data_IF_741686609466
#
_entry.id   IF_741686609466
#
_cell.length_a   1.000
_cell.length_b   1.000
_cell.length_c   1.000
_cell.angle_alpha   90.00
_cell.angle_beta   90.00
_cell.angle_gamma   90.00
#
_symmetry.space_group_name_H-M   'P 1'
#
loop_
_entity.id
_entity.type
_entity.pdbx_description
1 polymer ?
#
# COMPACT_ATOMS: atom_id res chain seq x y z
N UNK A 1 -1.00 -40.05 -10.97
CA UNK A 1 -0.32 -40.46 -9.50
C UNK A 1 -0.84 -39.22 -8.48
N UNK A 2 -0.09 -38.41 -8.86
CA UNK A 2 0.06 -36.40 -8.20
C UNK A 2 -1.73 -36.13 -7.05
N UNK A 3 -2.79 -36.57 -8.35
CA UNK A 3 -3.84 -35.45 -7.15
C UNK A 3 -4.34 -36.43 -6.39
N UNK A 4 -3.94 -38.24 -6.21
CA UNK A 4 -4.35 -38.85 -5.25
C UNK A 4 -3.24 -38.57 -3.73
N UNK A 5 -1.98 -38.59 -3.72
CA UNK A 5 -1.20 -38.05 -2.93
C UNK A 5 -1.43 -36.88 -2.29
N UNK A 6 -1.61 -35.87 -3.20
CA UNK A 6 -2.20 -34.46 -2.47
C UNK A 6 -3.27 -34.44 -1.84
N UNK A 7 -4.19 -35.07 -2.05
CA UNK A 7 -5.78 -35.35 -1.30
C UNK A 7 -5.58 -36.27 -0.14
N UNK A 8 -4.42 -36.83 0.01
CA UNK A 8 -4.22 -37.39 1.63
C UNK A 8 -3.61 -36.71 2.21
N UNK A 9 -2.60 -35.86 1.92
CA UNK A 9 -1.57 -35.00 2.74
C UNK A 9 -1.99 -33.33 2.71
N UNK A 10 -2.80 -32.76 1.89
CA UNK A 10 -3.25 -31.86 1.99
C UNK A 10 -3.64 -31.26 3.67
N UNK A 11 -4.47 -31.85 3.90
CA UNK A 11 -5.15 -31.29 5.37
C UNK A 11 -3.92 -31.36 6.58
N UNK A 12 -2.59 -31.67 6.31
CA UNK A 12 -1.30 -31.53 7.25
C UNK A 12 -1.02 -30.06 6.65
N UNK A 13 -0.98 -29.77 5.76
CA UNK A 13 0.06 -28.52 5.06
C UNK A 13 -1.12 -27.42 5.02
N UNK A 14 -2.64 -27.34 5.12
CA UNK A 14 -3.31 -26.62 5.04
C UNK A 14 -4.24 -26.14 6.36
N UNK A 15 -4.20 -27.79 7.18
CA UNK A 15 -5.17 -27.29 8.89
C UNK A 15 -3.91 -26.32 9.84
N UNK A 16 -2.91 -26.21 9.51
CA UNK A 16 -2.36 -25.64 10.62
C UNK A 16 -2.20 -24.30 10.77
N UNK A 17 -2.11 -23.87 9.16
CA UNK A 17 -2.01 -22.27 8.69
C UNK A 17 -3.45 -21.96 8.32
N UNK A 18 -4.50 -22.53 8.14
CA UNK A 18 -6.32 -22.31 8.60
C UNK A 18 -5.97 -21.86 10.08
N UNK A 19 -5.29 -23.39 10.75
CA UNK A 19 -6.48 -22.62 12.20
C UNK A 19 -5.52 -21.42 12.76
N UNK A 20 -4.39 -21.50 12.18
CA UNK A 20 -2.78 -20.08 12.38
C UNK A 20 -4.20 -18.56 12.18
N UNK A 21 -4.48 -18.58 10.70
CA UNK A 21 -5.10 -17.75 10.18
C UNK A 21 -6.63 -17.46 10.81
N UNK A 22 -7.44 -18.42 11.52
CA UNK A 22 -8.80 -18.51 11.78
C UNK A 22 -8.79 -17.81 13.45
N UNK A 23 -7.47 -18.10 14.09
CA UNK A 23 -6.79 -18.11 15.53
C UNK A 23 -6.77 -16.49 15.23
N UNK A 24 -5.55 -16.38 14.53
CA UNK A 24 -5.27 -14.94 14.63
C UNK A 24 -5.60 -13.38 14.32
N UNK A 25 -6.75 -13.95 13.00
CA UNK A 25 -7.49 -13.10 12.30
C UNK A 25 -8.87 -12.73 12.32
N UNK A 26 -9.36 -14.19 11.77
CA UNK A 26 -10.75 -14.38 11.23
C UNK A 26 -11.54 -14.38 12.67
N UNK A 27 -11.23 -14.65 14.04
CA UNK A 27 -11.89 -14.84 15.24
C UNK A 27 -11.70 -13.30 15.58
N UNK A 28 -10.71 -12.59 15.97
CA UNK A 28 -10.41 -10.81 16.13
C UNK A 28 -11.55 -10.23 15.09
N UNK A 29 -11.29 -10.25 13.86
CA UNK A 29 -11.99 -9.99 12.90
C UNK A 29 -13.36 -9.97 13.35
N UNK A 30 -13.95 -10.73 13.59
CA UNK A 30 -15.40 -10.99 13.34
C UNK A 30 -15.84 -10.34 15.01
N UNK A 31 -15.05 -10.32 15.98
CA UNK A 31 -15.17 -9.71 16.89
C UNK A 31 -14.96 -8.08 17.45
N UNK A 32 -14.29 -7.92 16.84
CA UNK A 32 -13.83 -6.32 16.00
C UNK A 32 -15.12 -5.65 15.27
N UNK A 33 -16.08 -6.81 14.51
CA UNK A 33 -17.50 -6.34 13.81
C UNK A 33 -18.74 -6.16 15.08
N UNK A 34 -18.44 -6.83 15.53
CA UNK A 34 -19.53 -7.51 17.06
C UNK A 34 -19.76 -6.05 17.71
N UNK A 35 -18.02 -5.58 18.18
CA UNK A 35 -17.37 -4.81 19.44
C UNK A 35 -17.54 -3.18 18.51
N UNK A 36 -17.45 -3.20 16.88
CA UNK A 36 -18.19 -1.84 16.26
C UNK A 36 -19.43 -1.39 16.59
N UNK A 37 -20.44 -2.31 17.47
CA UNK A 37 -22.24 -2.40 17.56
C UNK A 37 -22.29 -2.08 18.91
N UNK A 38 -20.84 -2.34 19.49
CA UNK A 38 -21.01 -1.77 21.23
C UNK A 38 -20.14 -0.35 21.76
N UNK A 39 -20.65 -0.41 22.86
CA UNK A 39 -20.03 1.01 23.49
C UNK A 39 -19.61 -0.06 24.92
N UNK A 40 -17.98 0.28 24.87
CA UNK A 40 -17.02 -0.24 26.02
C UNK A 40 -16.31 0.69 26.36
N UNK A 41 -16.06 0.78 27.48
CA UNK A 41 -14.86 1.68 28.53
C UNK A 41 -13.38 0.45 28.66
N UNK A 42 -13.72 -0.61 29.05
CA UNK A 42 -13.08 -2.11 29.16
C UNK A 42 -13.80 -3.54 28.78
N UNK A 43 -12.87 -4.29 28.72
CA UNK A 43 -13.13 -5.54 27.91
C UNK A 43 -14.63 -6.05 28.98
N UNK A 44 -15.45 -6.19 30.17
CA UNK A 44 -16.13 -6.36 30.96
C UNK A 44 -17.22 -5.49 30.89
N UNK A 45 -17.05 -4.08 30.54
CA UNK A 45 -18.37 -3.63 30.57
C UNK A 45 -18.49 -3.42 28.96
N UNK A 46 -19.03 -3.92 28.29
CA UNK A 46 -19.15 -4.00 26.94
C UNK A 46 -20.82 -3.70 26.85
N UNK A 47 -21.75 -2.73 26.45
CA UNK A 47 -22.94 -2.54 26.20
C UNK A 47 -23.73 -2.45 24.59
N UNK A 48 -24.23 -3.25 24.45
CA UNK A 48 -24.47 -3.40 22.89
C UNK A 48 -25.83 -1.87 22.48
N UNK A 49 -25.00 -0.95 21.25
CA UNK A 49 -25.89 0.22 21.39
C UNK A 49 -26.40 0.15 19.92
N UNK A 50 -25.92 -0.75 18.52
CA UNK A 50 -26.22 -0.67 17.50
C UNK A 50 -25.43 -0.28 16.73
N UNK A 51 -26.11 1.01 15.78
CA UNK A 51 -25.87 1.59 14.90
C UNK A 51 -25.19 3.18 15.28
N UNK A 52 -25.53 3.21 16.92
CA UNK A 52 -24.93 4.90 17.51
C UNK A 52 -23.61 4.93 16.88
N UNK A 53 -22.80 3.94 17.43
CA UNK A 53 -20.76 4.62 16.47
C UNK A 53 -21.16 5.31 15.71
N UNK A 54 -21.52 4.30 14.39
CA UNK A 54 -21.52 5.00 13.12
C UNK A 54 -22.14 6.32 12.59
N UNK A 55 -23.27 6.33 13.33
CA UNK A 55 -23.72 8.10 13.22
C UNK A 55 -23.08 9.37 14.10
N UNK A 56 -22.43 8.83 15.31
CA UNK A 56 -21.32 9.77 15.72
C UNK A 56 -20.42 10.32 15.07
N UNK A 57 -19.81 9.28 13.75
CA UNK A 57 -18.93 8.90 13.24
C UNK A 57 -18.75 9.63 12.14
N UNK A 58 -20.15 9.49 11.15
CA UNK A 58 -20.89 10.47 10.33
C UNK A 58 -20.97 11.81 10.73
N UNK A 59 -21.31 12.02 12.06
CA UNK A 59 -21.57 13.58 12.22
C UNK A 59 -20.56 14.29 13.12
N UNK A 60 -19.39 13.53 12.98
CA UNK A 60 -18.05 13.94 13.41
C UNK A 60 -17.07 14.63 12.17
N UNK A 61 -17.17 16.05 12.04
CA UNK A 61 -16.34 16.84 11.32
C UNK A 61 -14.95 16.55 11.14
N UNK A 62 -14.42 16.07 12.36
CA UNK A 62 -12.60 15.27 11.99
C UNK A 62 -12.59 14.65 11.47
N UNK A 63 -13.61 13.57 11.73
CA UNK A 63 -13.68 12.22 11.07
C UNK A 63 -14.10 12.57 9.29
N UNK A 64 -14.91 13.05 9.24
CA UNK A 64 -14.68 13.84 7.48
C UNK A 64 -14.04 13.94 7.13
N UNK A 65 -13.09 14.87 7.74
CA UNK A 65 -11.95 15.70 7.25
C UNK A 65 -10.78 14.81 6.96
N UNK A 66 -10.82 13.88 7.96
CA UNK A 66 -9.83 12.71 7.79
C UNK A 66 -9.99 11.72 6.40
N UNK A 67 -11.16 11.45 6.59
CA UNK A 67 -11.89 10.32 5.67
C UNK A 67 -11.70 11.21 3.89
N UNK A 68 -11.92 11.81 3.83
CA UNK A 68 -11.60 12.63 2.78
C UNK A 68 -10.55 13.04 2.10
N UNK A 69 -9.01 13.19 3.14
CA UNK A 69 -8.51 13.78 3.11
C UNK A 69 -7.27 12.42 2.78
N UNK A 70 -7.76 11.00 3.13
CA UNK A 70 -7.29 9.57 2.80
C UNK A 70 -7.97 9.38 1.35
N UNK A 71 -8.95 9.52 1.32
CA UNK A 71 -9.34 9.15 -0.11
C UNK A 71 -8.69 10.13 -1.24
N UNK A 72 -8.74 11.48 -0.67
CA UNK A 72 -7.53 11.99 -1.82
C UNK A 72 -6.18 11.40 -2.13
N UNK A 73 -5.56 11.13 -0.81
CA UNK A 73 -3.89 10.51 -0.99
C UNK A 73 -4.62 9.29 -1.63
N UNK A 74 -4.70 8.29 -1.42
CA UNK A 74 -5.55 7.18 -1.92
C UNK A 74 -5.26 7.19 -3.80
N UNK A 75 -6.89 7.83 -4.15
CA UNK A 75 -6.38 8.40 -5.64
C UNK A 75 -5.01 8.97 -5.99
N UNK A 76 -4.65 9.99 -5.78
CA UNK A 76 -3.95 10.71 -6.11
C UNK A 76 -2.25 9.66 -6.34
N UNK A 77 -2.12 9.45 -5.02
CA UNK A 77 -1.11 8.19 -5.52
C UNK A 77 -1.17 7.25 -5.85
N UNK A 78 -1.98 6.99 -5.94
CA UNK A 78 -2.29 5.78 -7.33
C UNK A 78 -2.25 6.02 -8.55
N UNK A 79 -2.78 6.87 -8.69
CA UNK A 79 -2.56 7.80 -10.69
C UNK A 79 -0.95 7.54 -10.29
N UNK A 80 -0.12 8.55 -9.39
CA UNK A 80 0.93 9.20 -9.68
C UNK A 80 1.99 7.77 -9.63
N UNK A 81 1.65 6.79 -8.84
CA UNK A 81 2.58 5.63 -8.47
C UNK A 81 2.68 4.76 -10.04
N UNK A 82 1.33 5.07 -10.72
CA UNK A 82 1.13 3.57 -11.83
C UNK A 82 1.30 4.52 -12.99
N UNK A 83 1.16 5.65 -13.04
CA UNK A 83 1.91 6.46 -14.29
C UNK A 83 3.21 6.61 -14.45
N UNK A 84 4.25 6.97 -12.98
CA UNK A 84 5.39 6.90 -13.08
C UNK A 84 6.27 5.57 -13.51
N UNK A 85 5.59 4.52 -12.47
CA UNK A 85 6.06 3.41 -12.49
C UNK A 85 5.67 2.58 -14.15
N UNK A 86 4.54 2.56 -14.81
CA UNK A 86 4.89 2.50 -16.16
C UNK A 86 5.30 2.91 -16.96
N UNK A 87 5.95 4.13 -17.28
CA UNK A 87 6.64 5.11 -17.55
C UNK A 87 8.47 4.64 -17.49
N UNK A 88 8.73 4.43 -16.34
CA UNK A 88 9.97 3.99 -15.97
C UNK A 88 10.21 2.16 -16.81
N UNK A 89 8.99 1.31 -16.42
CA UNK A 89 8.97 0.27 -17.29
C UNK A 89 9.15 0.38 -18.53
N UNK A 90 8.58 1.10 -19.31
CA UNK A 90 8.65 1.29 -20.59
C UNK A 90 9.82 1.63 -21.25
N UNK A 91 10.94 2.77 -20.38
CA UNK A 91 11.99 3.27 -20.42
C UNK A 91 12.99 1.60 -20.17
N UNK A 92 12.52 1.19 -19.16
CA UNK A 92 13.92 0.30 -19.27
C UNK A 92 13.27 -1.16 -19.99
N UNK A 93 12.46 -1.56 -20.62
CA UNK A 93 11.94 -2.52 -21.67
C UNK A 93 12.56 -2.56 -22.90
N UNK A 94 13.22 -0.99 -23.21
CA UNK A 94 13.96 -0.82 -24.51
C UNK A 94 15.32 -1.15 -24.36
N UNK A 95 15.79 -1.63 -23.21
CA UNK A 95 16.79 -2.81 -23.36
C UNK A 95 18.54 -1.60 -23.45
N UNK A 96 18.25 -0.53 -22.38
CA UNK A 96 19.84 0.40 -22.54
C UNK A 96 20.56 -0.08 -21.52
N UNK A 97 21.56 0.20 -21.71
CA UNK A 97 23.08 -0.95 -21.02
C UNK A 97 22.61 -0.05 -19.48
N UNK A 98 22.94 -1.16 -18.66
CA UNK A 98 22.36 -0.41 -16.99
C UNK A 98 20.70 -1.13 -16.96
N UNK A 99 20.26 -1.20 -17.34
CA UNK A 99 19.00 -1.46 -16.93
C UNK A 99 18.46 -2.38 -15.82
N UNK A 100 19.62 -3.19 -15.12
CA UNK A 100 19.24 -4.48 -14.32
C UNK A 100 19.94 -3.25 -13.16
N UNK A 101 21.33 -2.36 -13.25
CA UNK A 101 21.14 -1.74 -12.26
C UNK A 101 19.91 -0.54 -11.68
N UNK A 102 19.46 -0.24 -12.86
CA UNK A 102 18.16 0.76 -12.51
C UNK A 102 17.06 -0.15 -11.90
N UNK A 103 17.03 -1.23 -12.43
CA UNK A 103 15.56 -1.95 -11.36
C UNK A 103 16.53 -1.78 -9.88
N UNK A 104 17.76 -2.66 -9.43
CA UNK A 104 18.11 -2.71 -8.26
C UNK A 104 17.97 -1.06 -7.77
N UNK A 105 18.53 -0.55 -8.28
CA UNK A 105 17.97 0.95 -7.75
C UNK A 105 16.74 1.55 -7.11
N UNK A 106 15.97 1.38 -7.96
CA UNK A 106 14.53 1.53 -8.07
C UNK A 106 13.50 0.21 -7.07
N UNK A 107 14.13 -0.53 -7.17
CA UNK A 107 13.61 -1.54 -6.11
C UNK A 107 13.67 -1.41 -4.71
N UNK A 108 15.11 -0.93 -4.22
CA UNK A 108 16.13 -0.97 -3.02
C UNK A 108 15.10 -0.27 -1.56
N UNK A 109 14.08 0.69 -2.11
CA UNK A 109 13.33 1.42 -1.14
C UNK A 109 12.72 0.43 -0.75
N UNK A 110 12.04 -0.43 -1.34
CA UNK A 110 10.66 -1.31 -0.86
C UNK A 110 11.38 -2.43 0.32
N UNK A 111 12.83 -2.79 0.51
CA UNK A 111 13.33 -3.54 1.54
C UNK A 111 13.58 -3.00 2.32
N UNK A 112 13.41 -1.67 2.85
CA UNK A 112 13.44 -1.02 4.05
C UNK A 112 12.24 -0.64 4.78
N UNK A 113 12.15 -1.29 6.00
CA UNK A 113 11.53 -1.07 6.93
C UNK A 113 10.90 0.35 7.16
N UNK A 114 9.40 0.27 7.29
CA UNK A 114 8.87 1.24 6.83
C UNK A 114 8.66 2.32 8.03
N UNK A 115 9.13 2.06 9.22
CA UNK A 115 9.26 3.06 10.50
C UNK A 115 10.83 3.63 10.77
N UNK A 116 11.70 3.10 9.78
CA UNK A 116 13.29 3.65 9.57
C UNK A 116 13.17 4.52 8.27
N UNK A 117 12.60 4.23 7.19
CA UNK A 117 12.04 4.92 6.04
C UNK A 117 11.15 6.27 6.30
N UNK A 118 10.69 5.92 7.47
CA UNK A 118 9.25 7.10 7.29
C UNK A 118 10.49 8.39 8.80
N UNK A 119 11.59 7.46 9.68
CA UNK A 119 11.76 9.24 10.17
C UNK A 119 13.12 9.33 9.09
N UNK A 120 13.58 8.75 8.73
CA UNK A 120 14.48 9.04 7.34
C UNK A 120 13.98 10.64 6.91
N UNK A 121 13.14 10.10 5.99
CA UNK A 121 12.23 10.86 5.46
C UNK A 121 11.57 11.86 5.78
N UNK A 122 11.24 11.79 7.39
CA UNK A 122 10.82 12.99 8.12
C UNK A 122 11.93 13.73 8.66
N UNK A 123 12.80 13.65 8.43
CA UNK A 123 14.46 14.10 8.62
C UNK A 123 14.51 15.24 7.70
N UNK A 124 14.92 14.56 6.67
CA UNK A 124 15.41 14.73 5.44
C UNK A 124 14.47 16.33 5.27
N UNK A 125 13.35 15.96 5.09
CA UNK A 125 12.17 16.71 4.53
C UNK A 125 12.12 17.92 5.49
N UNK A 126 12.01 17.78 6.88
CA UNK A 126 11.80 18.75 7.69
C UNK A 126 12.98 19.63 7.79
N UNK A 127 13.95 18.88 7.63
CA UNK A 127 15.42 20.07 7.00
C UNK A 127 15.47 20.29 5.98
N UNK A 128 14.84 20.14 4.83
CA UNK A 128 14.81 21.03 3.81
C UNK A 128 13.60 22.45 4.06
N UNK A 129 12.62 21.67 4.45
CA UNK A 129 11.15 22.64 5.01
C UNK A 129 11.82 23.78 5.99
N UNK A 130 12.53 23.83 6.84
CA UNK A 130 13.37 24.86 7.82
C UNK A 130 14.08 25.44 6.91
N UNK A 131 15.26 25.54 5.96
CA UNK A 131 16.18 25.58 5.38
C UNK A 131 15.38 26.70 4.05
N UNK A 132 14.23 26.49 3.79
CA UNK A 132 13.03 27.47 3.19
C UNK A 132 12.35 28.34 3.81
N UNK A 133 12.30 28.17 5.33
CA UNK A 133 11.61 28.88 6.13
C UNK A 133 9.98 28.18 6.01
N UNK A 134 9.80 27.23 5.81
CA UNK A 134 8.54 26.55 5.42
C UNK A 134 8.01 25.89 6.90
N UNK A 135 6.63 25.69 7.10
CA UNK A 135 6.45 24.95 8.45
C UNK A 135 6.85 23.38 8.19
N UNK A 136 7.12 23.19 9.10
CA UNK A 136 7.38 21.55 9.45
C UNK A 136 6.37 20.59 8.69
N UNK A 137 6.96 19.38 8.49
CA UNK A 137 5.69 18.55 7.81
C UNK A 137 4.56 17.86 9.20
N UNK A 138 4.33 18.13 10.25
CA UNK A 138 3.65 18.20 11.04
C UNK A 138 2.71 19.66 11.79
N UNK A 139 3.05 20.60 11.47
CA UNK A 139 2.74 22.04 11.30
C UNK A 139 2.06 22.21 10.04
N UNK A 140 1.94 21.38 9.00
CA UNK A 140 1.30 21.64 7.53
C UNK A 140 0.71 20.90 7.45
N UNK A 141 -0.51 20.74 7.61
CA UNK A 141 -1.41 19.47 6.63
C UNK A 141 -0.80 19.23 4.80
N UNK A 142 -0.76 20.78 4.63
CA UNK A 142 -0.20 20.46 2.64
C UNK A 142 1.35 20.03 2.93
N UNK A 143 1.92 20.14 4.17
CA UNK A 143 3.25 19.68 3.68
C UNK A 143 3.44 18.56 3.94
N UNK A 144 2.81 17.73 4.83
CA UNK A 144 2.31 16.67 6.13
C UNK A 144 2.03 15.93 4.60
N UNK A 145 0.95 16.09 3.63
CA UNK A 145 0.54 15.58 2.76
C UNK A 145 1.45 15.43 1.20
N UNK A 146 2.24 16.74 1.07
CA UNK A 146 3.01 16.40 0.50
C UNK A 146 4.29 15.44 0.34
N UNK A 147 4.62 15.35 1.72
CA UNK A 147 5.91 14.45 2.00
C UNK A 147 5.67 13.17 2.54
N UNK A 148 4.05 12.89 2.83
CA UNK A 148 3.90 11.59 2.53
C UNK A 148 3.82 11.15 1.19
N UNK A 149 3.44 11.89 0.24
CA UNK A 149 3.57 11.44 -1.34
C UNK A 149 4.67 10.91 -1.81
N UNK A 150 5.73 11.97 -1.88
CA UNK A 150 6.60 12.07 -1.95
C UNK A 150 7.22 10.34 -1.68
N UNK A 151 7.43 10.42 -0.09
CA UNK A 151 7.81 8.93 0.31
C UNK A 151 7.02 7.88 -0.01
N UNK A 152 5.72 7.48 -0.32
CA UNK A 152 5.09 6.64 -1.09
C UNK A 152 5.50 6.53 -2.47
N UNK A 153 5.21 7.22 -3.57
CA UNK A 153 5.81 7.13 -4.55
C UNK A 153 7.43 6.93 -4.56
N UNK A 154 7.61 7.18 -3.70
CA UNK A 154 9.64 6.74 -4.29
C UNK A 154 9.65 5.24 -3.78
N UNK A 155 8.74 4.71 -3.04
CA UNK A 155 8.25 3.41 -2.28
C UNK A 155 7.93 2.36 -3.06
N UNK A 156 6.75 2.60 -3.85
CA UNK A 156 6.08 2.19 -4.34
C UNK A 156 6.36 2.05 -5.90
N UNK A 157 7.26 2.96 -6.28
CA UNK A 157 7.03 3.14 -7.47
C UNK A 157 8.45 1.89 -8.22
N UNK A 158 9.28 1.40 -7.50
CA UNK A 158 9.80 0.40 -8.00
C UNK A 158 9.48 -0.94 -8.04
N UNK A 159 8.57 -1.41 -6.91
CA UNK A 159 7.43 -2.25 -6.88
C UNK A 159 6.73 -2.41 -8.23
N UNK A 160 6.14 -1.49 -8.43
CA UNK A 160 4.87 -1.39 -9.55
C UNK A 160 5.83 -1.50 -10.87
N UNK A 161 7.06 -0.83 -10.92
CA UNK A 161 7.48 -0.87 -12.16
C UNK A 161 8.09 -2.03 -12.07
N UNK A 162 8.77 -3.44 -11.43
CA UNK A 162 9.27 -4.65 -11.55
C UNK A 162 7.51 -5.03 -12.37
N UNK A 163 6.56 -4.96 -11.63
CA UNK A 163 4.95 -5.81 -12.09
C UNK A 163 5.22 -5.25 -14.07
N UNK A 164 5.12 -4.35 -14.03
CA UNK A 164 4.82 -4.00 -15.34
C UNK A 164 5.79 -4.45 -16.49
N UNK A 165 7.43 -4.35 -16.29
CA UNK A 165 8.38 -4.98 -16.75
C UNK A 165 7.93 -6.53 -16.93
N UNK A 166 7.87 -6.86 -15.97
CA UNK A 166 6.97 -8.25 -16.60
C UNK A 166 5.90 -8.52 -17.33
N UNK A 167 5.08 -7.92 -17.08
CA UNK A 167 3.56 -7.63 -18.26
C UNK A 167 3.94 -7.66 -19.84
N UNK A 168 4.68 -6.48 -19.77
CA UNK A 168 5.53 -5.61 -20.81
C UNK A 168 6.04 -6.94 -21.67
N UNK A 169 7.56 -7.28 -20.83
CA UNK A 169 8.29 -8.72 -21.33
C UNK A 169 6.99 -9.78 -21.99
N UNK A 170 5.61 -9.89 -21.32
CA UNK A 170 4.95 -11.29 -21.98
C UNK A 170 4.37 -10.63 -23.10
N UNK A 171 4.38 -9.43 -23.64
CA UNK A 171 3.52 -9.30 -24.91
C UNK A 171 4.33 -9.70 -26.25
N UNK A 172 3.68 -10.65 -27.42
CA UNK A 172 4.60 -11.01 -27.86
C UNK A 172 4.85 -10.53 -29.18
N UNK A 173 5.81 -10.15 -29.63
CA UNK A 173 7.08 -9.61 -30.52
C UNK A 173 5.67 -9.75 -31.75
N UNK A 174 4.89 -10.61 -32.21
CA UNK A 174 4.12 -10.27 -33.15
C UNK A 174 2.66 -9.35 -33.19
N UNK A 175 2.54 -9.41 -31.96
CA UNK A 175 1.48 -8.23 -31.57
C UNK A 175 2.06 -7.05 -32.02
N UNK A 176 3.05 -6.39 -31.48
CA UNK A 176 3.90 -5.26 -31.90
C UNK A 176 4.45 -4.94 -32.85
N UNK A 177 4.75 -6.12 -33.78
CA UNK A 177 4.79 -5.92 -35.48
C UNK A 177 3.53 -5.20 -36.28
N UNK A 178 2.45 -6.07 -35.57
CA UNK A 178 1.08 -6.13 -36.24
C UNK A 178 0.41 -4.53 -35.90
N UNK A 179 1.17 -3.97 -34.75
CA UNK A 179 0.49 -2.72 -34.22
C UNK A 179 0.95 -1.98 -35.27
N UNK A 180 2.59 -1.85 -36.07
CA UNK A 180 3.37 -0.99 -36.39
C UNK A 180 3.19 -0.96 -37.71
N UNK A 181 2.21 -1.78 -38.37
CA UNK A 181 1.49 -1.80 -39.98
C UNK A 181 0.31 -1.36 -39.69
N UNK A 182 -0.49 -1.53 -38.89
CA UNK A 182 -1.79 -0.41 -38.83
C UNK A 182 -1.86 0.97 -38.13
#
# INVERSE_FOLDING_TARGET
>A
MVGKTIKKWWPIFVVPTLAAFIIGFLWPFIWGIYLSFCKFTTVQDVTFVGFSNYQKILLDNTFSHAFWLTVAFAFISSILINVLAFAIALALTKGFKGTNAFRTVFFMPNLIGGIVLGYIWQTLLNGLLSKWGQPLLALSAKNGFIGMLILLCWQQIGYMMIIYVAGLNNVSPDLIEAAQID
#
